data_IF_815534031726
#
_entry.id   IF_815534031726
#
_cell.length_a   1.000
_cell.length_b   1.000
_cell.length_c   1.000
_cell.angle_alpha   90.00
_cell.angle_beta   90.00
_cell.angle_gamma   90.00
#
_symmetry.space_group_name_H-M   'P 1'
#
loop_
_entity.id
_entity.type
_entity.pdbx_description
1 polymer ?
#
# COMPACT_ATOMS: atom_id res chain seq x y z
N UNK A 1 4.53 10.86 -16.38
CA UNK A 1 4.32 9.53 -16.02
C UNK A 1 2.73 9.49 -16.36
N UNK A 2 2.23 8.16 -16.51
CA UNK A 2 1.30 7.84 -16.93
C UNK A 2 0.70 6.62 -15.90
N UNK A 3 -0.07 7.03 -14.98
CA UNK A 3 -0.27 6.25 -13.73
C UNK A 3 -2.03 5.79 -14.66
N UNK A 4 -1.99 4.41 -13.64
CA UNK A 4 -3.33 3.46 -14.44
C UNK A 4 -4.26 2.80 -13.39
N UNK A 5 -5.26 3.39 -13.22
CA UNK A 5 -6.36 2.78 -12.03
C UNK A 5 -6.82 1.50 -12.82
N UNK A 6 -6.99 0.82 -11.98
CA UNK A 6 -7.88 -0.50 -12.03
C UNK A 6 -9.86 0.06 -12.36
N UNK A 7 -10.07 -0.53 -13.51
CA UNK A 7 -11.53 -0.33 -13.44
C UNK A 7 -12.07 -1.26 -14.97
N UNK A 8 -12.44 -2.33 -14.22
CA UNK A 8 -11.91 -3.74 -15.13
C UNK A 8 -11.32 -3.84 -16.33
N UNK A 9 -10.57 -3.01 -16.45
CA UNK A 9 -9.44 -2.75 -17.25
C UNK A 9 -8.39 -1.42 -17.07
N UNK A 10 -7.07 -1.41 -17.32
CA UNK A 10 -6.25 -0.57 -16.95
C UNK A 10 -6.08 0.61 -17.34
N UNK A 11 -6.81 2.00 -17.24
CA UNK A 11 -7.09 3.29 -18.02
C UNK A 11 -5.95 4.36 -17.27
N UNK A 12 -5.39 5.36 -18.33
CA UNK A 12 -4.45 5.75 -18.01
C UNK A 12 -5.16 6.98 -16.89
N UNK A 13 -4.46 7.87 -15.78
CA UNK A 13 -4.95 8.61 -15.10
C UNK A 13 -4.04 9.63 -14.98
N UNK A 14 -4.35 11.03 -14.92
CA UNK A 14 -3.98 12.07 -14.17
C UNK A 14 -3.63 12.58 -12.98
N UNK A 15 -4.74 12.34 -11.97
CA UNK A 15 -5.06 12.44 -10.84
C UNK A 15 -5.03 11.59 -10.13
N UNK A 16 -4.87 11.11 -8.82
CA UNK A 16 -4.33 10.04 -7.40
C UNK A 16 -5.06 10.40 -6.69
N UNK A 17 -5.99 9.23 -6.23
CA UNK A 17 -7.02 9.26 -4.93
C UNK A 17 -5.96 8.89 -3.55
N UNK A 18 -5.75 9.27 -2.84
CA UNK A 18 -5.43 8.30 -1.49
C UNK A 18 -6.25 7.30 -1.04
N UNK A 19 -5.51 6.10 -0.88
CA UNK A 19 -6.25 4.74 -0.57
C UNK A 19 -6.22 3.80 -2.10
N UNK A 20 -6.33 4.20 -2.94
CA UNK A 20 -6.49 3.79 -4.66
C UNK A 20 -5.24 3.21 -4.77
N UNK A 21 -5.03 1.86 -5.28
CA UNK A 21 -3.87 1.24 -5.74
C UNK A 21 -3.97 2.07 -7.42
N UNK A 22 -2.59 2.01 -7.94
CA UNK A 22 -2.33 2.35 -9.12
C UNK A 22 -1.08 1.97 -9.57
N UNK A 23 -0.98 1.63 -11.17
CA UNK A 23 0.19 1.27 -12.17
C UNK A 23 1.15 2.40 -12.34
N UNK A 24 2.36 2.53 -12.18
CA UNK A 24 2.93 3.90 -13.12
C UNK A 24 3.92 3.11 -13.56
N UNK A 25 3.99 3.49 -14.62
CA UNK A 25 5.17 3.38 -15.97
C UNK A 25 6.29 4.07 -15.74
N UNK A 26 7.25 3.65 -15.22
CA UNK A 26 8.71 4.31 -15.46
C UNK A 26 9.41 3.92 -16.76
N UNK A 27 9.62 4.30 -17.89
CA UNK A 27 9.80 4.31 -18.96
C UNK A 27 11.97 4.38 -18.68
N UNK A 28 12.36 4.83 -17.52
CA UNK A 28 13.79 5.37 -17.30
C UNK A 28 13.29 5.50 -16.12
N UNK A 29 15.13 5.34 -15.31
CA UNK A 29 15.05 6.07 -13.90
C UNK A 29 14.36 7.71 -13.69
N UNK A 30 13.63 8.10 -12.74
CA UNK A 30 13.07 9.56 -12.55
C UNK A 30 12.65 9.82 -11.43
N UNK A 31 12.91 10.88 -10.70
CA UNK A 31 12.22 10.62 -9.35
C UNK A 31 10.73 11.49 -9.66
N UNK A 32 9.88 10.94 -9.05
CA UNK A 32 8.53 11.81 -9.09
C UNK A 32 8.15 12.11 -7.93
N UNK A 33 7.34 13.19 -7.47
CA UNK A 33 7.14 14.17 -6.74
C UNK A 33 5.71 13.81 -6.69
N UNK A 34 5.00 13.75 -5.68
CA UNK A 34 3.87 13.50 -5.82
C UNK A 34 2.82 14.13 -4.69
N UNK A 35 2.47 15.51 -4.83
CA UNK A 35 1.67 16.06 -3.83
C UNK A 35 0.21 16.09 -3.63
N UNK A 36 0.33 16.43 -2.36
CA UNK A 36 -1.44 16.19 -2.45
C UNK A 36 -1.74 16.68 -0.77
N UNK A 37 -3.03 16.42 -0.02
CA UNK A 37 -3.23 16.48 1.03
C UNK A 37 -2.43 15.36 2.50
N UNK A 38 -2.25 15.60 3.31
CA UNK A 38 -1.55 14.50 4.27
C UNK A 38 -2.63 13.35 4.14
N UNK A 39 -1.89 12.27 3.71
CA UNK A 39 -2.64 11.24 3.87
C UNK A 39 -2.36 10.15 4.94
N UNK A 40 -3.16 10.45 6.18
CA UNK A 40 -2.59 10.26 7.79
C UNK A 40 -2.98 8.75 8.34
N UNK A 41 -4.18 8.13 7.94
CA UNK A 41 -5.03 7.12 8.21
C UNK A 41 -5.61 6.17 7.03
N UNK A 42 -5.36 5.13 6.90
CA UNK A 42 -6.03 4.38 5.55
C UNK A 42 -7.00 3.34 6.93
N UNK A 43 -8.11 3.44 6.23
CA UNK A 43 -8.88 2.57 6.78
C UNK A 43 -9.67 0.95 5.93
N UNK A 44 -9.31 0.27 5.78
CA UNK A 44 -9.37 -0.94 4.57
C UNK A 44 -10.27 -2.27 5.37
N UNK A 45 -11.64 -2.30 4.54
CA UNK A 45 -11.93 -3.88 4.63
C UNK A 45 -11.35 -4.66 4.37
N UNK A 46 -10.90 -5.93 4.59
CA UNK A 46 -10.06 -6.43 4.12
C UNK A 46 -10.26 -8.08 4.15
N UNK A 47 -10.61 -8.87 2.74
CA UNK A 47 -10.71 -10.47 3.35
C UNK A 47 -9.78 -11.16 4.21
N UNK A 48 -10.13 -12.44 4.56
CA UNK A 48 -8.63 -13.25 4.65
C UNK A 48 -7.67 -13.91 3.94
N UNK A 49 -6.63 -13.95 4.18
CA UNK A 49 -5.43 -14.09 3.29
C UNK A 49 -4.64 -12.98 2.75
N UNK A 50 -4.25 -13.13 1.86
CA UNK A 50 -2.76 -12.01 0.95
C UNK A 50 -3.50 -10.61 0.20
N UNK A 51 -2.81 -9.34 0.77
CA UNK A 51 -3.46 -8.44 0.35
C UNK A 51 -1.78 -7.75 0.11
N UNK A 52 -1.74 -6.96 -0.95
CA UNK A 52 -0.43 -5.84 -1.17
C UNK A 52 -1.07 -4.65 -0.77
N UNK A 53 -0.19 -3.80 0.32
CA UNK A 53 -0.71 -2.72 0.61
C UNK A 53 0.36 -1.66 0.97
N UNK A 54 0.31 -0.26 0.22
CA UNK A 54 1.38 0.53 0.62
C UNK A 54 1.70 1.27 2.00
N UNK A 55 3.07 1.68 2.71
CA UNK A 55 2.90 2.40 4.10
C UNK A 55 2.01 3.89 3.74
N UNK A 56 1.89 4.83 4.35
CA UNK A 56 1.49 6.10 4.22
C UNK A 56 2.53 7.59 4.81
N UNK A 57 2.60 8.33 5.08
CA UNK A 57 3.66 9.54 5.55
C UNK A 57 4.55 8.80 6.28
N UNK A 58 4.12 8.03 7.77
CA UNK A 58 5.15 7.54 8.67
C UNK A 58 5.25 6.04 8.49
N UNK A 59 6.47 5.43 9.49
CA UNK A 59 6.51 4.46 9.62
C UNK A 59 5.62 4.01 10.54
N UNK A 60 4.26 3.09 10.32
CA UNK A 60 3.31 2.32 11.06
C UNK A 60 2.82 0.76 11.04
N UNK A 61 2.63 0.23 12.33
CA UNK A 61 2.42 -0.84 12.45
C UNK A 61 1.20 -1.32 12.11
N UNK A 62 0.43 -2.05 11.60
CA UNK A 62 -0.77 -2.35 10.61
C UNK A 62 -2.06 -2.95 11.96
N UNK A 63 -2.89 -2.17 12.21
CA UNK A 63 -4.10 -2.64 13.20
C UNK A 63 -5.21 -3.74 12.82
N UNK A 64 -5.68 -4.27 13.24
CA UNK A 64 -5.37 -4.95 14.26
C UNK A 64 -4.24 -5.96 14.68
N UNK A 65 -3.36 -5.64 15.68
CA UNK A 65 -1.86 -6.84 15.43
C UNK A 65 -1.76 -8.34 15.23
N UNK A 66 -3.25 -8.60 15.91
CA UNK A 66 -4.02 -9.85 16.38
C UNK A 66 -3.95 -10.47 14.78
N UNK A 67 -5.02 -9.85 14.31
CA UNK A 67 -5.43 -10.30 13.37
C UNK A 67 -4.72 -10.25 11.39
N UNK A 68 -2.99 -10.09 12.04
CA UNK A 68 -1.86 -10.04 11.35
C UNK A 68 -1.40 -11.13 11.15
N UNK A 69 -1.32 -12.35 10.59
CA UNK A 69 -0.54 -13.53 9.98
C UNK A 69 0.55 -13.21 10.13
N UNK A 70 1.36 -12.48 8.84
CA UNK A 70 2.49 -11.89 8.88
C UNK A 70 2.91 -11.17 7.57
N UNK A 71 3.84 -10.28 7.46
CA UNK A 71 4.51 -8.94 6.43
C UNK A 71 5.51 -9.47 5.92
N UNK A 72 5.42 -8.95 4.89
CA UNK A 72 6.82 -8.89 3.70
C UNK A 72 7.14 -7.76 2.93
N UNK A 73 8.08 -7.36 3.47
CA UNK A 73 8.90 -6.61 2.67
C UNK A 73 9.84 -6.78 1.03
N UNK A 74 9.95 -5.87 0.14
CA UNK A 74 10.49 -6.80 -0.47
C UNK A 74 11.92 -5.46 -0.88
N UNK A 75 13.07 -6.30 -0.89
CA UNK A 75 13.99 -5.41 -1.23
C UNK A 75 14.94 -6.04 -2.65
N UNK A 76 15.83 -7.67 -2.53
CA UNK A 76 16.46 -8.13 -3.10
C UNK A 76 15.94 -9.37 -3.26
N UNK A 77 15.51 -9.40 -1.93
CA UNK A 77 14.32 -11.14 -1.56
C UNK A 77 13.51 -10.16 -0.45
N UNK A 78 12.22 -11.26 -0.69
CA UNK A 78 11.46 -11.01 0.82
C UNK A 78 11.51 -10.70 2.13
N UNK A 79 11.61 -10.25 3.36
CA UNK A 79 12.07 -10.40 4.38
C UNK A 79 10.86 -10.12 5.67
N UNK A 80 10.50 -10.70 6.64
CA UNK A 80 9.96 -10.46 7.69
C UNK A 80 10.06 -8.89 8.15
N UNK A 81 8.83 -8.38 8.46
CA UNK A 81 8.88 -6.91 9.50
C UNK A 81 7.44 -6.80 10.08
N UNK A 82 6.99 -6.06 10.66
CA UNK A 82 5.94 -5.65 11.01
C UNK A 82 5.59 -4.23 10.95
N UNK A 83 6.79 -3.69 10.52
CA UNK A 83 6.77 -1.91 10.12
C UNK A 83 6.87 -1.70 8.81
N UNK A 84 5.54 -1.04 8.34
CA UNK A 84 5.10 -0.13 6.90
C UNK A 84 5.99 0.75 6.75
N UNK A 85 7.03 1.10 5.89
CA UNK A 85 7.79 2.15 5.93
C UNK A 85 7.25 2.77 4.85
N UNK A 86 7.86 4.43 4.99
CA UNK A 86 7.17 5.61 3.82
C UNK A 86 7.16 5.22 2.62
N UNK A 87 6.50 5.07 1.70
CA UNK A 87 6.59 5.18 0.10
C UNK A 87 6.95 3.40 -0.05
N UNK A 88 7.23 2.96 0.39
CA UNK A 88 7.22 1.08 0.46
C UNK A 88 6.19 0.56 0.47
N UNK A 89 5.56 -0.75 -0.06
CA UNK A 89 4.65 -1.52 -0.45
C UNK A 89 5.14 -2.63 0.83
N UNK A 90 3.93 -4.04 1.22
CA UNK A 90 4.12 -5.04 1.84
C UNK A 90 3.50 -5.87 1.63
N UNK A 91 3.84 -6.86 1.01
CA UNK A 91 2.70 -8.10 1.33
C UNK A 91 2.22 -8.68 2.94
N UNK A 92 0.92 -8.26 3.29
CA UNK A 92 0.29 -8.73 3.87
C UNK A 92 -0.97 -9.78 4.00
N UNK A 93 -0.83 -10.59 5.20
CA UNK A 93 -1.45 -12.11 5.27
C UNK A 93 -2.21 -11.30 6.48
N UNK A 94 -3.90 -11.39 6.35
CA UNK A 94 -4.68 -11.74 7.49
C UNK A 94 -5.29 -12.98 7.62
N UNK A 95 -5.42 -13.31 8.93
CA UNK A 95 -5.97 -14.93 9.76
C UNK A 95 -7.36 -14.77 9.32
N UNK A 96 -8.20 -14.07 9.36
CA UNK A 96 -9.34 -13.67 8.82
C UNK A 96 -10.33 -12.58 8.58
N UNK A 97 -11.03 -12.32 7.56
CA UNK A 97 -11.28 -10.63 7.17
C UNK A 97 -11.85 -10.04 7.79
N UNK A 98 -11.28 -8.33 7.98
CA UNK A 98 -11.66 -7.28 9.32
C UNK A 98 -11.20 -6.26 8.54
N UNK A 99 -11.43 -4.99 9.29
CA UNK A 99 -10.85 -3.44 9.47
C UNK A 99 -9.74 -4.13 9.51
N UNK A 100 -8.90 -2.87 8.66
CA UNK A 100 -7.22 -3.07 8.82
C UNK A 100 -6.61 -1.52 8.75
N UNK A 101 -6.47 -1.23 9.66
CA UNK A 101 -6.01 0.41 9.73
C UNK A 101 -4.84 0.41 10.02
N UNK A 102 -3.87 1.79 9.41
CA UNK A 102 -3.05 2.08 8.87
C UNK A 102 -2.97 3.65 9.27
N UNK A 103 -2.80 3.54 10.41
CA UNK A 103 -2.22 5.47 10.72
C UNK A 103 -1.26 5.81 10.97
N UNK A 104 -0.79 7.00 11.58
CA UNK A 104 -0.09 7.94 11.78
C UNK A 104 -0.49 8.63 13.37
#
# INVERSE_FOLDING_TARGET
SVAYAFEQTYQAVTQLEPGRGYWVKVPYSRTYTLKGPAFKCNRQWLSKGWHLLGGINASVVPQPADNVSVVYGFERSYFATDIFEVGKAYWIKLREGGELVICN
#
